data_IF_665923720956
#
_entry.id   IF_665923720956
#
_cell.length_a   1.000
_cell.length_b   1.000
_cell.length_c   1.000
_cell.angle_alpha   90.00
_cell.angle_beta   90.00
_cell.angle_gamma   90.00
#
_symmetry.space_group_name_H-M   'P 1'
#
loop_
_entity.id
_entity.type
_entity.pdbx_description
1 polymer ?
#
# COMPACT_ATOMS: atom_id res chain seq x y z
N UNK A 1 -5.03 -14.96 11.56
CA UNK A 1 -4.36 -14.26 11.59
C UNK A 1 -4.73 -13.24 10.33
N UNK A 2 -5.08 -12.04 10.79
CA UNK A 2 -5.06 -10.81 9.71
C UNK A 2 -3.93 -10.86 8.08
N UNK A 3 -5.02 -10.81 6.74
CA UNK A 3 -3.99 -10.49 5.71
C UNK A 3 -3.47 -9.28 5.71
N UNK A 4 -2.24 -8.95 5.23
CA UNK A 4 -1.80 -7.82 5.28
C UNK A 4 -0.91 -8.31 3.46
N UNK A 5 -0.09 -7.02 3.02
CA UNK A 5 0.20 -7.31 2.11
C UNK A 5 1.97 -7.68 2.37
N UNK A 6 2.09 -9.13 1.41
CA UNK A 6 2.89 -9.68 1.52
C UNK A 6 4.01 -10.03 0.14
N UNK A 7 5.46 -10.13 0.75
CA UNK A 7 6.25 -10.20 -0.57
C UNK A 7 7.28 -11.81 -0.41
N UNK A 8 7.73 -11.87 -1.88
CA UNK A 8 8.67 -12.98 -2.02
C UNK A 8 9.15 -13.00 -3.26
N UNK A 9 10.27 -12.99 -2.94
CA UNK A 9 11.76 -13.11 -3.13
C UNK A 9 12.24 -14.13 -4.62
N UNK A 10 12.81 -13.83 -5.49
CA UNK A 10 14.20 -14.39 -5.73
C UNK A 10 15.34 -13.93 -6.02
N UNK A 11 16.21 -15.01 -5.33
CA UNK A 11 17.33 -14.93 -5.34
C UNK A 11 18.41 -15.12 -5.91
N UNK A 12 18.74 -13.87 -6.93
CA UNK A 12 19.43 -13.37 -7.30
C UNK A 12 20.27 -12.06 -7.76
N UNK A 13 21.34 -11.67 -7.40
CA UNK A 13 21.79 -10.23 -7.03
C UNK A 13 21.88 -10.00 -8.23
N UNK A 14 20.87 -8.72 -8.15
CA UNK A 14 20.86 -7.57 -9.39
C UNK A 14 22.32 -7.16 -9.61
N UNK A 15 22.65 -7.73 -10.88
CA UNK A 15 23.87 -7.59 -11.19
C UNK A 15 24.38 -6.45 -11.81
N UNK A 16 24.97 -5.40 -11.01
CA UNK A 16 25.86 -4.58 -11.41
C UNK A 16 27.00 -4.50 -11.00
N UNK A 17 27.89 -4.36 -12.51
CA UNK A 17 29.12 -4.16 -12.91
C UNK A 17 29.25 -2.82 -12.34
N UNK A 18 30.03 -2.93 -10.72
CA UNK A 18 31.22 -2.12 -10.32
C UNK A 18 32.24 -2.47 -10.11
N UNK A 19 33.60 -2.04 -10.49
CA UNK A 19 34.70 -2.38 -9.51
C UNK A 19 34.69 -1.58 -8.38
N UNK A 20 35.39 -2.11 -7.16
CA UNK A 20 35.45 -1.41 -6.09
C UNK A 20 37.04 -1.50 -5.60
N UNK A 21 37.40 -0.72 -4.61
CA UNK A 21 38.90 -0.98 -4.07
C UNK A 21 38.08 -0.73 -2.34
N UNK A 22 39.14 -0.88 -1.74
CA UNK A 22 39.26 -1.95 -0.19
C UNK A 22 38.64 -1.89 0.86
N UNK A 23 38.57 -2.94 1.81
CA UNK A 23 38.43 -3.05 2.92
C UNK A 23 39.21 -2.41 4.28
N UNK A 24 38.42 -1.94 5.52
CA UNK A 24 39.36 -1.95 6.73
C UNK A 24 39.12 -0.50 7.44
N UNK A 25 38.99 -0.62 9.19
CA UNK A 25 38.78 -2.09 10.33
C UNK A 25 38.10 -1.63 11.08
N UNK A 26 37.39 -2.22 12.01
CA UNK A 26 36.99 -2.95 12.90
C UNK A 26 37.43 -1.63 14.18
N UNK A 27 36.35 -1.14 14.87
CA UNK A 27 36.70 -0.76 16.41
C UNK A 27 35.53 -1.21 17.35
N UNK A 28 35.84 -1.63 18.42
CA UNK A 28 34.90 -1.80 19.43
C UNK A 28 34.98 -0.57 20.15
N UNK A 29 33.75 -0.35 20.88
CA UNK A 29 33.60 -0.20 22.44
C UNK A 29 32.04 0.10 23.25
N UNK A 30 32.21 -0.87 24.19
CA UNK A 30 31.36 -0.65 26.11
C UNK A 30 30.15 -0.15 25.81
N UNK A 31 29.49 -1.10 26.29
CA UNK A 31 28.46 -0.54 27.01
C UNK A 31 28.10 0.19 27.92
N UNK A 32 27.16 1.03 28.24
CA UNK A 32 26.73 1.95 28.96
C UNK A 32 25.26 1.73 29.47
N UNK A 33 24.53 1.34 30.48
CA UNK A 33 23.30 1.61 31.02
C UNK A 33 23.02 2.82 31.50
N UNK A 34 21.83 3.00 30.92
CA UNK A 34 21.44 4.60 31.86
C UNK A 34 19.76 4.66 32.20
N UNK A 35 19.26 4.37 33.30
CA UNK A 35 17.93 4.61 33.82
C UNK A 35 17.33 5.92 33.77
N UNK A 36 16.41 6.47 32.93
CA UNK A 36 16.23 7.46 32.73
C UNK A 36 14.21 7.64 33.37
N UNK A 37 13.73 8.19 34.22
CA UNK A 37 12.68 8.22 34.65
C UNK A 37 11.72 9.70 33.90
N UNK A 38 10.86 9.28 33.79
CA UNK A 38 9.54 9.62 33.07
C UNK A 38 9.62 11.44 33.13
N UNK A 39 9.83 12.05 32.28
CA UNK A 39 9.62 13.80 32.33
C UNK A 39 8.85 13.90 30.67
N UNK A 40 8.14 14.51 31.06
CA UNK A 40 7.18 14.87 29.85
C UNK A 40 7.74 15.91 28.70
N UNK A 41 7.66 14.81 27.21
CA UNK A 41 8.49 15.57 25.99
C UNK A 41 7.52 16.25 25.16
N UNK A 42 7.96 17.17 25.22
CA UNK A 42 7.59 18.12 23.96
C UNK A 42 7.29 17.80 22.04
N UNK A 43 6.55 17.68 21.21
CA UNK A 43 6.70 16.81 20.16
C UNK A 43 8.10 16.97 19.83
N UNK A 44 8.44 15.53 19.25
CA UNK A 44 9.36 15.65 18.58
C UNK A 44 9.22 15.41 17.10
N UNK A 45 9.39 17.22 16.36
CA UNK A 45 9.47 16.69 14.70
C UNK A 45 10.24 15.65 14.33
N UNK A 46 9.65 14.77 13.09
CA UNK A 46 10.48 13.76 13.13
C UNK A 46 11.21 14.40 11.78
N UNK A 47 12.68 15.57 12.16
CA UNK A 47 13.61 15.75 10.82
C UNK A 47 14.02 14.05 10.80
N UNK A 48 13.64 13.60 9.51
CA UNK A 48 14.38 12.55 8.76
C UNK A 48 16.02 12.73 7.89
N UNK A 49 16.61 12.24 8.42
CA UNK A 49 18.24 12.39 7.36
C UNK A 49 17.60 11.44 6.66
N UNK A 50 17.40 11.63 5.69
CA UNK A 50 17.07 11.35 3.74
C UNK A 50 18.55 10.60 3.63
N UNK A 51 18.81 9.72 3.78
CA UNK A 51 20.37 9.06 3.10
C UNK A 51 20.58 9.79 1.36
N UNK A 52 21.37 10.48 1.41
CA UNK A 52 21.62 11.19 0.34
C UNK A 52 22.02 10.59 -0.94
N UNK A 53 22.08 9.52 -0.82
CA UNK A 53 22.86 8.63 -1.81
C UNK A 53 21.40 7.12 -2.28
N UNK A 54 20.98 7.61 -3.88
CA UNK A 54 20.05 6.33 -3.94
C UNK A 54 19.56 5.31 -3.49
N UNK A 55 18.96 4.23 -3.11
CA UNK A 55 18.90 3.13 -2.74
C UNK A 55 19.59 2.30 -3.84
N UNK A 56 20.00 1.37 -3.83
CA UNK A 56 20.22 0.27 -4.84
C UNK A 56 19.36 -1.07 -4.74
N UNK A 57 18.63 -1.78 -6.03
CA UNK A 57 17.79 -2.89 -5.96
C UNK A 57 18.82 -3.61 -5.25
N UNK A 58 18.20 -4.52 -4.75
CA UNK A 58 18.50 -5.74 -3.56
C UNK A 58 18.04 -7.01 -4.23
N UNK A 59 16.83 -7.13 -4.53
CA UNK A 59 16.45 -8.15 -5.58
C UNK A 59 16.48 -8.03 -7.01
N UNK A 60 17.00 -8.23 -8.28
CA UNK A 60 16.52 -8.84 -9.14
C UNK A 60 15.00 -8.84 -10.00
N UNK A 61 14.35 -9.42 -8.62
CA UNK A 61 12.87 -9.50 -8.82
C UNK A 61 12.01 -9.57 -7.64
N UNK A 62 10.98 -9.05 -7.52
CA UNK A 62 9.93 -9.62 -5.98
C UNK A 62 8.26 -9.87 -6.52
N UNK A 63 8.05 -10.40 -5.37
CA UNK A 63 6.21 -10.96 -6.09
C UNK A 63 5.96 -10.63 -4.57
N UNK A 64 4.73 -9.29 -4.58
CA UNK A 64 3.93 -9.38 -3.97
C UNK A 64 2.43 -9.39 -3.96
N UNK A 65 1.48 -9.87 -2.78
CA UNK A 65 0.28 -9.95 -3.04
C UNK A 65 -0.24 -9.13 -2.18
N UNK A 66 -1.13 -8.23 -2.45
CA UNK A 66 -2.00 -7.66 -1.49
C UNK A 66 -3.47 -8.26 -1.28
N UNK A 67 -4.21 -8.13 -0.21
CA UNK A 67 -5.51 -8.85 0.27
C UNK A 67 -6.70 -7.71 -0.47
N UNK A 68 -7.58 -8.66 -0.65
CA UNK A 68 -9.20 -7.83 -0.62
C UNK A 68 -9.37 -6.77 1.35
N UNK A 69 -10.39 -5.60 1.03
CA UNK A 69 -10.49 -5.62 2.08
C UNK A 69 -11.66 -5.05 2.27
N UNK A 70 -12.51 -5.27 3.18
CA UNK A 70 -14.06 -4.40 3.56
C UNK A 70 -13.85 -2.58 4.31
N UNK A 71 -14.25 -1.79 3.39
CA UNK A 71 -14.01 -0.62 3.74
C UNK A 71 -15.67 -0.40 4.94
N UNK A 72 -15.79 0.64 5.39
CA UNK A 72 -16.62 1.43 6.08
C UNK A 72 -17.04 0.51 7.59
N UNK A 73 -17.71 -0.55 7.04
CA UNK A 73 -17.76 -1.94 8.06
C UNK A 73 -19.21 -1.11 9.26
N UNK A 74 -20.21 -0.98 8.24
CA UNK A 74 -21.05 -0.37 9.34
C UNK A 74 -21.01 1.08 9.12
N UNK A 75 -21.06 1.79 10.25
CA UNK A 75 -21.26 3.52 10.39
C UNK A 75 -19.80 4.05 10.28
N UNK A 76 -18.58 3.06 10.06
CA UNK A 76 -17.12 3.84 9.70
C UNK A 76 -16.87 4.06 8.66
N UNK A 77 -17.90 4.71 7.75
CA UNK A 77 -17.35 5.49 6.36
C UNK A 77 -16.60 6.47 6.18
N UNK A 78 -15.48 6.18 5.13
CA UNK A 78 -14.05 6.46 5.08
C UNK A 78 -13.23 6.66 6.17
N UNK A 79 -13.49 5.76 6.94
CA UNK A 79 -12.66 6.07 8.23
C UNK A 79 -12.24 4.40 8.97
N UNK A 80 -12.67 3.83 8.81
CA UNK A 80 -12.85 2.07 8.99
C UNK A 80 -12.41 1.56 7.70
N UNK A 81 -11.80 0.08 7.78
CA UNK A 81 -11.72 -0.94 7.27
C UNK A 81 -10.82 -1.96 7.51
N UNK A 82 -11.24 -3.15 7.03
CA UNK A 82 -10.11 -4.40 7.45
C UNK A 82 -10.09 -5.02 5.98
N UNK A 83 -8.60 -5.66 6.47
CA UNK A 83 -8.31 -6.49 5.21
C UNK A 83 -9.05 -8.24 5.21
N UNK A 84 -9.41 -8.73 4.61
CA UNK A 84 -9.56 -10.05 4.54
C UNK A 84 -8.87 -11.04 3.99
N UNK A 85 -8.85 -12.37 4.20
CA UNK A 85 -7.75 -13.78 4.16
C UNK A 85 -8.57 -14.22 2.53
N UNK A 86 -8.06 -14.72 2.02
CA UNK A 86 -7.85 -15.43 0.27
C UNK A 86 -7.65 -14.75 -0.61
N UNK A 87 -8.60 -13.71 -1.04
CA UNK A 87 -8.29 -13.18 -2.09
C UNK A 87 -7.77 -11.97 -2.16
N UNK A 88 -7.13 -10.96 -3.63
CA UNK A 88 -6.50 -10.32 -3.02
C UNK A 88 -5.86 -10.25 -5.04
N UNK A 89 -4.74 -9.08 -4.89
CA UNK A 89 -3.82 -8.65 -6.23
C UNK A 89 -2.57 -9.29 -5.95
N UNK A 90 -1.73 -10.01 -7.30
CA UNK A 90 -0.53 -10.36 -6.95
C UNK A 90 0.04 -8.98 -7.98
N UNK A 91 1.05 -8.55 -7.59
CA UNK A 91 2.22 -8.01 -8.47
C UNK A 91 4.07 -8.68 -8.59
N UNK A 92 4.34 -8.75 -9.44
CA UNK A 92 5.53 -9.69 -10.02
C UNK A 92 6.30 -8.15 -10.60
N UNK A 93 7.15 -7.26 -10.10
CA UNK A 93 8.47 -6.44 -10.34
C UNK A 93 9.43 -7.13 -10.38
N UNK A 94 10.41 -6.26 -11.44
CA UNK A 94 11.20 -6.73 -12.09
C UNK A 94 12.48 -5.48 -11.67
N UNK A 95 13.66 -5.54 -12.09
CA UNK A 95 14.78 -4.70 -12.44
C UNK A 95 14.62 -5.16 -14.20
N UNK A 96 14.66 -3.80 -14.64
CA UNK A 96 14.49 -4.22 -16.16
C UNK A 96 15.25 -3.27 -17.17
N UNK A 97 16.57 -3.83 -17.63
CA UNK A 97 17.40 -2.57 -18.41
C UNK A 97 16.80 -1.83 -19.52
N UNK A 98 15.74 -2.47 -19.98
CA UNK A 98 14.76 -2.14 -21.14
C UNK A 98 13.68 -0.96 -20.97
N UNK A 99 13.54 -0.88 -19.42
CA UNK A 99 12.86 0.05 -19.52
C UNK A 99 13.58 1.44 -19.04
N UNK A 100 13.70 2.40 -19.57
CA UNK A 100 14.54 3.67 -18.85
C UNK A 100 14.26 4.10 -17.31
N UNK A 101 15.34 4.33 -16.82
CA UNK A 101 15.81 5.08 -15.83
C UNK A 101 14.90 5.86 -15.34
N UNK A 102 14.35 5.24 -13.60
CA UNK A 102 13.03 6.21 -13.30
C UNK A 102 12.48 6.43 -13.70
N UNK A 103 11.58 4.85 -14.31
CA UNK A 103 10.55 4.57 -15.08
C UNK A 103 9.89 3.32 -14.57
N UNK A 104 8.48 2.96 -14.70
CA UNK A 104 8.12 1.75 -14.73
C UNK A 104 7.51 1.37 -15.60
N UNK A 105 7.51 0.44 -15.96
CA UNK A 105 6.40 -0.24 -17.14
C UNK A 105 5.55 -1.14 -16.60
N UNK A 106 4.43 -1.25 -17.34
CA UNK A 106 3.48 -2.55 -17.35
C UNK A 106 3.28 -3.24 -18.00
N UNK A 107 3.76 -4.35 -18.12
CA UNK A 107 4.47 -5.23 -19.35
C UNK A 107 3.31 -6.56 -19.61
N UNK A 108 2.30 -6.86 -18.16
CA UNK A 108 1.28 -6.97 -18.32
C UNK A 108 0.36 -7.25 -17.40
N UNK A 109 -0.99 -7.38 -17.60
CA UNK A 109 -1.97 -7.47 -16.62
C UNK A 109 -2.86 -8.77 -17.14
N UNK A 110 -2.93 -9.76 -15.80
CA UNK A 110 -3.62 -10.69 -15.94
C UNK A 110 -4.69 -11.13 -15.07
N UNK A 111 -5.40 -11.85 -15.15
CA UNK A 111 -6.03 -12.51 -14.27
C UNK A 111 -7.99 -12.84 -14.67
N UNK A 112 -8.65 -13.71 -14.14
CA UNK A 112 -10.19 -13.98 -14.47
C UNK A 112 -11.38 -13.27 -14.20
N UNK A 113 -11.12 -12.12 -14.02
CA UNK A 113 -12.08 -10.94 -13.53
C UNK A 113 -12.64 -10.33 -15.19
N UNK A 114 -13.64 -10.21 -14.64
CA UNK A 114 -14.61 -9.54 -16.42
C UNK A 114 -13.85 -8.11 -16.39
N UNK A 115 -14.02 -7.91 -17.82
CA UNK A 115 -13.34 -6.43 -17.79
C UNK A 115 -12.02 -6.05 -17.85
N UNK A 116 -11.27 -7.04 -17.46
CA UNK A 116 -9.50 -6.92 -17.60
C UNK A 116 -9.23 -6.60 -18.23
N UNK A 117 -9.43 -6.25 -19.40
CA UNK A 117 -8.98 -5.64 -21.34
C UNK A 117 -9.49 -4.34 -20.96
N UNK A 118 -10.16 -3.87 -20.08
CA UNK A 118 -10.21 -2.14 -20.29
C UNK A 118 -9.12 -1.59 -19.18
N UNK A 119 -8.19 -2.33 -18.61
CA UNK A 119 -7.54 -1.91 -17.60
C UNK A 119 -6.02 -1.18 -18.47
N UNK A 120 -5.86 -0.23 -18.08
CA UNK A 120 -4.74 0.43 -18.98
C UNK A 120 -3.25 -0.51 -18.70
N UNK A 121 -2.70 -0.37 -19.29
CA UNK A 121 -0.83 -0.63 -19.55
C UNK A 121 -0.12 0.62 -19.19
N UNK A 122 -0.60 1.52 -19.21
CA UNK A 122 -0.13 2.95 -19.13
C UNK A 122 0.36 3.41 -17.70
N UNK A 123 1.10 3.54 -16.97
CA UNK A 123 1.29 3.49 -15.39
C UNK A 123 0.50 4.42 -15.08
N UNK A 124 0.73 5.77 -15.70
CA UNK A 124 -0.27 6.95 -15.02
C UNK A 124 -1.91 6.78 -15.44
N UNK A 125 -1.87 5.96 -15.58
CA UNK A 125 -3.49 5.75 -15.78
C UNK A 125 -4.24 4.15 -14.70
N UNK A 126 -2.85 3.63 -14.32
CA UNK A 126 -3.54 2.40 -13.79
C UNK A 126 -2.63 2.86 -12.08
N UNK A 127 -3.70 1.69 -11.76
CA UNK A 127 -3.71 2.48 -9.55
C UNK A 127 -1.99 1.70 -9.66
N UNK A 128 -1.62 0.60 -9.93
CA UNK A 128 -0.41 -0.37 -9.92
C UNK A 128 1.03 0.58 -10.13
N UNK A 129 0.74 1.11 -11.18
CA UNK A 129 1.23 1.89 -12.16
C UNK A 129 1.59 3.40 -11.55
N UNK A 130 0.73 3.98 -10.81
CA UNK A 130 0.62 5.38 -10.14
C UNK A 130 1.16 4.85 -8.62
N UNK A 131 0.73 4.39 -7.81
CA UNK A 131 1.19 3.73 -6.59
C UNK A 131 2.78 3.60 -6.50
N UNK A 132 3.41 2.42 -7.58
CA UNK A 132 4.62 2.27 -7.79
C UNK A 132 5.43 3.16 -8.13
N UNK A 133 5.33 4.44 -9.23
CA UNK A 133 5.32 5.59 -9.11
C UNK A 133 6.09 6.49 -8.62
N UNK A 134 5.36 6.30 -7.51
CA UNK A 134 5.15 7.37 -5.98
C UNK A 134 5.93 6.65 -4.97
N UNK A 135 5.81 5.45 -4.90
CA UNK A 135 7.12 4.77 -3.88
C UNK A 135 8.53 5.30 -4.86
N UNK A 136 8.95 4.80 -6.07
CA UNK A 136 9.90 5.46 -6.34
C UNK A 136 10.44 6.67 -5.73
N UNK A 137 9.73 7.77 -6.54
CA UNK A 137 9.75 9.23 -5.63
C UNK A 137 9.80 9.47 -4.81
N UNK A 138 9.61 8.44 -3.49
CA UNK A 138 9.83 8.65 -2.31
C UNK A 138 10.91 8.39 -2.16
N UNK A 139 11.30 7.50 -2.56
CA UNK A 139 12.77 6.82 -2.55
C UNK A 139 13.79 7.21 -3.45
N UNK A 140 13.07 8.21 -4.04
CA UNK A 140 14.66 8.94 -4.87
C UNK A 140 15.21 8.08 -5.79
N UNK A 141 14.50 7.28 -6.78
CA UNK A 141 15.04 6.21 -7.92
C UNK A 141 15.12 6.66 -9.14
N UNK A 142 16.41 7.25 -9.60
CA UNK A 142 16.25 7.89 -11.11
C UNK A 142 17.61 6.59 -11.90
N UNK A 143 18.42 5.94 -11.28
CA UNK A 143 18.88 5.16 -12.29
C UNK A 143 18.69 3.81 -12.55
N UNK A 144 17.23 3.03 -12.03
CA UNK A 144 16.87 1.97 -12.11
C UNK A 144 15.55 2.13 -12.98
N UNK A 145 15.34 1.32 -13.99
CA UNK A 145 13.93 0.91 -15.03
C UNK A 145 13.51 -0.43 -14.22
N UNK A 146 11.74 -0.41 -14.23
CA UNK A 146 11.19 -1.58 -13.63
C UNK A 146 9.88 -1.96 -14.32
N UNK A 147 10.04 -3.31 -14.51
CA UNK A 147 8.98 -3.88 -15.60
C UNK A 147 7.91 -4.40 -14.31
N UNK A 148 6.50 -4.37 -14.56
CA UNK A 148 5.63 -4.76 -13.36
C UNK A 148 4.54 -5.04 -14.37
N UNK A 149 4.12 -6.59 -13.81
CA UNK A 149 3.11 -7.66 -13.89
C UNK A 149 1.76 -7.94 -13.35
N UNK A 150 1.11 -7.36 -13.00
CA UNK A 150 -0.09 -6.96 -12.42
C UNK A 150 -1.34 -8.24 -12.41
N UNK A 151 -1.13 -9.43 -12.02
CA UNK A 151 -2.51 -10.54 -11.72
C UNK A 151 -3.52 -9.93 -10.98
N UNK A 152 -4.45 -9.92 -11.58
CA UNK A 152 -5.56 -9.16 -10.69
C UNK A 152 -6.87 -10.44 -10.27
N UNK A 153 -6.44 -10.36 -8.99
CA UNK A 153 -7.98 -11.39 -8.10
C UNK A 153 -8.74 -11.29 -7.81
N UNK A 154 -8.92 -9.71 -7.94
CA UNK A 154 -10.53 -8.88 -7.32
C UNK A 154 -11.42 -8.69 -8.19
N UNK A 155 -12.65 -9.06 -8.34
CA UNK A 155 -13.24 -8.34 -9.33
C UNK A 155 -13.42 -7.02 -9.45
N UNK A 156 -13.30 -5.85 -10.54
CA UNK A 156 -13.18 -4.61 -10.49
C UNK A 156 -14.66 -4.03 -10.22
N UNK A 157 -14.93 -3.15 -9.35
CA UNK A 157 -15.76 -2.48 -8.92
C UNK A 157 -16.72 -3.35 -8.12
N UNK A 158 -16.51 -4.19 -7.70
CA UNK A 158 -17.05 -5.41 -6.49
C UNK A 158 -17.10 -4.98 -4.97
N UNK A 159 -16.74 -3.88 -5.14
CA UNK A 159 -16.24 -2.93 -3.45
C UNK A 159 -15.16 -4.05 -2.47
N UNK A 160 -14.39 -4.82 -2.78
CA UNK A 160 -13.53 -5.42 -2.11
C UNK A 160 -12.03 -4.57 -2.21
N UNK A 161 -11.86 -3.73 -2.73
CA UNK A 161 -11.05 -3.22 -2.18
C UNK A 161 -9.99 -3.63 -3.80
N UNK A 162 -10.55 -3.45 -5.10
CA UNK A 162 -9.66 -4.12 -5.92
C UNK A 162 -8.38 -2.91 -6.52
N UNK A 163 -9.12 -2.01 -6.36
CA UNK A 163 -7.55 -0.70 -6.90
C UNK A 163 -7.04 -0.42 -5.80
N UNK A 164 -7.06 -0.34 -4.65
CA UNK A 164 -6.35 -0.29 -3.28
C UNK A 164 -5.91 -1.41 -3.12
N UNK A 165 -5.93 -2.63 -3.26
CA UNK A 165 -4.64 -3.88 -3.82
C UNK A 165 -4.18 -4.05 -4.66
N UNK A 166 -4.40 -3.43 -5.75
CA UNK A 166 -3.38 -3.40 -6.85
C UNK A 166 -2.24 -2.44 -6.82
N UNK A 167 -3.01 -1.07 -6.06
CA UNK A 167 -1.66 0.08 -5.76
C UNK A 167 -1.08 -0.38 -4.64
N UNK A 168 -1.45 -0.93 -3.56
CA UNK A 168 -0.78 -1.43 -2.39
C UNK A 168 0.48 -2.94 -2.57
N UNK A 169 0.14 -3.86 -3.27
CA UNK A 169 0.97 -4.53 -3.86
C UNK A 169 1.97 -4.43 -4.62
N UNK A 170 1.78 -3.11 -5.52
CA UNK A 170 2.68 -2.59 -6.44
C UNK A 170 3.64 -1.25 -5.37
N UNK A 171 3.44 -0.36 -4.43
CA UNK A 171 3.25 -0.04 -3.71
C UNK A 171 4.49 -0.20 -2.84
N UNK A 172 4.03 -2.01 -2.22
CA UNK A 172 5.06 -2.56 -1.54
C UNK A 172 6.68 -3.41 -2.11
N UNK A 173 5.70 -3.72 -3.37
CA UNK A 173 6.67 -4.32 -4.43
C UNK A 173 7.82 -2.88 -4.53
N UNK A 174 7.67 -2.26 -5.03
CA UNK A 174 8.38 -1.09 -5.23
C UNK A 174 9.20 -0.95 -4.05
N UNK A 175 9.10 -0.90 -2.71
CA UNK A 175 9.45 -0.90 -1.28
C UNK A 175 10.78 -2.01 -1.14
N UNK A 176 9.58 -3.13 -1.49
CA UNK A 176 10.90 -4.40 -0.99
C UNK A 176 11.68 -4.52 -1.78
N UNK A 177 11.62 -4.61 -3.13
CA UNK A 177 12.73 -4.61 -4.20
C UNK A 177 14.08 -3.16 -4.04
N UNK A 178 14.10 -2.52 -3.38
CA UNK A 178 14.91 -1.52 -2.63
C UNK A 178 15.34 -1.62 -1.09
N UNK A 179 14.91 -2.88 -0.62
CA UNK A 179 14.67 -2.84 1.29
C UNK A 179 14.35 -2.12 2.28
N UNK A 180 12.75 -2.19 2.11
CA UNK A 180 12.19 -1.67 2.62
C UNK A 180 12.64 -0.56 3.33
N UNK A 181 12.35 0.42 2.85
CA UNK A 181 12.95 2.06 3.41
C UNK A 181 11.93 3.28 4.06
N UNK A 182 10.55 2.27 2.82
CA UNK A 182 9.10 2.92 3.47
C UNK A 182 8.56 2.50 4.67
N UNK A 183 8.06 3.59 5.43
CA UNK A 183 7.09 2.66 6.58
C UNK A 183 5.39 2.76 6.00
N UNK A 184 4.78 2.54 6.83
CA UNK A 184 3.30 2.15 6.55
C UNK A 184 2.53 3.25 6.35
N UNK A 185 2.62 4.38 7.06
CA UNK A 185 2.04 5.76 6.56
C UNK A 185 2.54 6.30 4.91
N UNK A 186 3.64 5.92 4.86
CA UNK A 186 4.50 6.63 3.35
C UNK A 186 3.87 5.86 2.14
N UNK A 187 3.83 4.00 2.25
CA UNK A 187 3.38 3.42 1.42
C UNK A 187 1.87 3.39 1.64
N UNK A 188 1.31 3.89 2.58
CA UNK A 188 -0.17 4.17 2.06
C UNK A 188 -0.25 5.57 1.47
N UNK A 189 0.39 6.72 1.94
CA UNK A 189 0.53 7.58 1.07
C UNK A 189 0.81 7.52 -0.32
N UNK A 190 1.49 6.93 -1.30
CA UNK A 190 2.07 6.30 -2.56
C UNK A 190 0.93 5.89 -2.70
N UNK A 191 -0.01 5.27 -2.27
CA UNK A 191 -1.30 4.58 -3.08
C UNK A 191 -2.51 5.73 -2.89
N UNK A 192 -2.82 6.30 -1.96
CA UNK A 192 -3.56 7.39 -1.71
C UNK A 192 -3.61 8.57 -3.19
N UNK A 193 -2.26 8.42 -3.55
CA UNK A 193 -1.95 9.55 -4.79
C UNK A 193 -2.94 8.63 -5.94
N UNK A 194 -2.52 7.71 -6.18
CA UNK A 194 -3.59 6.39 -7.02
C UNK A 194 -4.83 6.97 -7.01
N UNK A 195 -5.31 6.36 -5.77
CA UNK A 195 -7.26 6.55 -5.23
C UNK A 195 -7.54 7.83 -5.87
N UNK A 196 -6.82 9.21 -5.12
CA UNK A 196 -7.33 10.46 -5.96
C UNK A 196 -7.47 10.70 -7.13
N UNK A 197 -6.99 10.17 -7.82
CA UNK A 197 -7.04 9.95 -9.59
C UNK A 197 -8.01 9.18 -10.31
N UNK A 198 -8.38 8.43 -9.07
CA UNK A 198 -9.50 6.90 -9.73
C UNK A 198 -10.89 7.24 -9.14
N UNK A 199 -10.71 7.09 -8.02
CA UNK A 199 -12.48 7.59 -7.63
C UNK A 199 -12.30 8.49 -6.09
N UNK A 200 -10.89 9.08 -5.28
CA UNK A 200 -11.17 10.02 -4.51
C UNK A 200 -9.90 9.48 -3.69
N UNK A 201 -10.08 10.52 -2.56
CA UNK A 201 -9.07 10.34 -1.11
C UNK A 201 -9.42 9.37 -0.18
N UNK A 202 -9.37 8.29 0.04
CA UNK A 202 -9.93 7.70 1.03
C UNK A 202 -8.96 6.13 1.10
N UNK A 203 -8.72 6.16 2.63
CA UNK A 203 -7.52 5.23 3.20
C UNK A 203 -8.04 4.28 3.49
N UNK A 204 -9.42 4.09 3.70
CA UNK A 204 -10.35 2.73 4.58
C UNK A 204 -10.19 1.63 3.50
N UNK A 205 -9.65 1.20 2.44
CA UNK A 205 -9.36 0.43 1.73
C UNK A 205 -7.64 0.18 1.65
N UNK A 206 -6.76 1.44 1.31
CA UNK A 206 -5.08 1.13 1.03
C UNK A 206 -4.50 0.75 2.26
N UNK A 207 -4.81 1.48 3.75
CA UNK A 207 -4.54 1.02 4.91
C UNK A 207 -4.52 -0.11 5.21
N UNK A 208 -5.89 -0.58 5.48
CA UNK A 208 -6.07 -2.17 5.80
C UNK A 208 -5.30 -3.20 4.63
N UNK A 209 -5.73 -3.08 3.69
CA UNK A 209 -4.74 -3.48 2.47
C UNK A 209 -2.96 -3.79 2.96
N UNK A 210 -2.80 -2.59 2.96
CA UNK A 210 -1.09 -2.66 3.34
C UNK A 210 -0.35 -3.03 4.90
N UNK A 211 -1.37 -2.64 6.37
CA UNK A 211 -1.34 -2.99 7.47
C UNK A 211 -1.54 -4.58 7.91
N UNK A 212 -3.11 -4.41 7.13
CA UNK A 212 -3.46 -6.01 7.46
C UNK A 212 -4.68 -5.55 8.58
N UNK A 213 -5.71 -6.89 8.96
CA UNK A 213 -6.94 -6.51 9.95
C UNK A 213 -7.57 -5.13 9.73
N UNK A 214 -7.76 -4.88 10.98
CA UNK A 214 -8.81 -3.34 11.68
C UNK A 214 -7.89 -2.17 11.48
N UNK A 215 -8.34 -1.46 10.57
CA UNK A 215 -7.29 0.33 10.79
C UNK A 215 -8.57 1.06 10.53
N UNK A 216 -8.00 2.01 11.38
CA UNK A 216 -9.19 3.36 11.55
C UNK A 216 -7.90 4.46 11.39
N UNK A 217 -8.51 5.52 10.12
CA UNK A 217 -8.21 6.71 9.90
C UNK A 217 -8.74 7.66 10.62
N UNK A 218 -7.46 7.96 11.59
CA UNK A 218 -7.75 9.20 12.89
C UNK A 218 -8.15 10.60 11.90
N UNK A 219 -7.54 10.53 11.64
CA UNK A 219 -7.14 11.52 10.17
C UNK A 219 -6.10 11.96 8.87
N UNK A 220 -6.37 12.87 8.00
CA UNK A 220 -6.80 12.43 6.62
C UNK A 220 -4.81 13.71 6.85
N UNK A 221 -4.94 14.93 7.29
CA UNK A 221 -4.36 15.54 7.24
C UNK A 221 -3.77 16.04 8.98
N UNK A 222 -2.48 16.08 9.41
CA UNK A 222 -1.61 15.08 8.59
C UNK A 222 -2.33 13.64 9.05
N UNK A 223 -2.02 12.83 7.72
CA UNK A 223 -2.79 11.08 8.12
C UNK A 223 -1.79 10.53 8.70
N UNK A 224 -3.39 10.35 9.80
CA UNK A 224 -2.66 9.37 11.27
C UNK A 224 -3.75 7.79 11.12
N UNK A 225 -3.25 7.01 11.26
CA UNK A 225 -4.09 5.39 10.86
C UNK A 225 -3.56 4.65 12.20
N UNK A 226 -4.97 4.15 12.51
CA UNK A 226 -4.38 3.32 13.92
C UNK A 226 -5.11 2.06 13.98
N UNK A 227 -4.12 1.08 13.98
CA UNK A 227 -4.22 -0.37 13.66
C UNK A 227 -4.76 -0.78 15.18
N UNK A 228 -6.26 -1.40 14.77
CA UNK A 228 -6.86 -2.09 15.70
C UNK A 228 -6.70 -2.87 16.04
N UNK A 229 -6.58 -3.41 17.39
CA UNK A 229 -6.52 -4.86 18.14
C UNK A 229 -7.76 -5.18 18.15
N UNK A 230 -7.86 -6.31 16.86
CA UNK A 230 -9.07 -7.38 17.37
C UNK A 230 -8.75 -8.29 18.80
N UNK A 231 -9.20 -8.70 19.63
CA UNK A 231 -9.45 -9.60 20.95
C UNK A 231 -8.97 -10.78 19.73
N UNK A 232 -7.57 -11.92 20.99
CA UNK A 232 -7.07 -12.67 19.83
C UNK A 232 -7.83 -14.31 20.60
N UNK A 233 -8.64 -14.25 21.06
CA UNK A 233 -9.51 -14.77 21.76
C UNK A 233 -10.90 -15.26 21.24
N UNK A 234 -11.34 -14.32 20.18
CA UNK A 234 -12.68 -14.26 19.75
C UNK A 234 -12.21 -14.75 18.09
N UNK A 235 -13.14 -15.36 17.25
CA UNK A 235 -13.19 -15.17 16.13
C UNK A 235 -14.07 -14.65 15.37
N UNK A 236 -13.83 -14.35 14.29
CA UNK A 236 -14.79 -13.54 13.46
C UNK A 236 -14.10 -13.62 12.03
N UNK A 237 -15.53 -14.35 11.06
CA UNK A 237 -15.38 -14.78 9.86
C UNK A 237 -16.11 -13.36 9.11
N UNK A 238 -15.38 -13.03 7.92
CA UNK A 238 -16.25 -12.49 6.63
C UNK A 238 -17.08 -13.35 5.70
N UNK A 239 -18.56 -12.95 5.67
CA UNK A 239 -19.04 -13.43 4.51
C UNK A 239 -19.15 -12.91 3.27
N UNK A 240 -18.57 -13.12 2.05
CA UNK A 240 -18.21 -12.17 0.91
C UNK A 240 -19.16 -12.45 0.15
N UNK A 241 -20.25 -11.66 0.09
CA UNK A 241 -21.19 -11.75 -1.15
C UNK A 241 -21.42 -10.92 -2.35
N UNK A 242 -20.48 -11.49 -3.47
CA UNK A 242 -20.37 -10.57 -4.62
C UNK A 242 -21.74 -10.56 -5.67
N UNK A 243 -22.42 -9.91 -5.83
CA UNK A 243 -23.36 -9.46 -7.05
C UNK A 243 -22.92 -9.65 -8.44
N UNK A 244 -23.26 -10.25 -9.30
CA UNK A 244 -23.04 -10.25 -11.00
C UNK A 244 -22.86 -8.57 -11.39
N UNK A 245 -22.81 -7.60 -10.63
CA UNK A 245 -22.88 -6.47 -11.52
C UNK A 245 -21.51 -5.86 -10.84
N UNK A 246 -20.86 -4.74 -11.82
CA UNK A 246 -20.37 -3.63 -11.44
C UNK A 246 -20.56 -2.47 -10.92
N UNK A 247 -20.49 -1.53 -9.59
CA UNK A 247 -20.58 -0.70 -9.39
C UNK A 247 -19.41 0.10 -9.30
N UNK A 248 -19.36 1.43 -10.28
CA UNK A 248 -17.89 2.29 -10.58
C UNK A 248 -18.15 3.22 -9.21
N UNK A 249 -17.04 3.20 -8.10
CA UNK A 249 -17.07 3.99 -7.00
C UNK A 249 -17.18 5.69 -7.34
N UNK A 250 -16.80 6.05 -8.22
CA UNK A 250 -17.44 7.09 -8.79
C UNK A 250 -18.55 7.61 -8.62
N UNK A 251 -19.14 6.97 -9.62
CA UNK A 251 -20.62 6.58 -9.76
C UNK A 251 -21.61 6.73 -8.40
N UNK A 252 -20.96 5.47 -7.47
CA UNK A 252 -21.51 5.42 -6.28
C UNK A 252 -21.34 6.56 -5.34
N UNK A 253 -20.58 7.05 -4.82
CA UNK A 253 -20.01 8.50 -4.44
C UNK A 253 -20.99 9.69 -4.87
N UNK A 254 -21.05 9.72 -6.18
CA UNK A 254 -22.05 10.74 -6.68
C UNK A 254 -23.72 10.56 -6.25
N UNK A 255 -23.55 9.84 -5.76
CA UNK A 255 -25.34 9.67 -5.40
C UNK A 255 -25.50 9.65 -3.94
N UNK A 256 -24.29 10.06 -3.05
CA UNK A 256 -24.49 10.57 -1.71
C UNK A 256 -24.64 11.87 -1.58
N UNK A 257 -25.96 11.80 -0.58
CA UNK A 257 -26.37 13.67 -0.16
C UNK A 257 -25.31 14.47 -0.36
N UNK A 258 -25.64 15.85 -0.93
CA UNK A 258 -24.58 16.87 0.00
C UNK A 258 -24.71 17.54 1.63
N UNK A 259 -25.85 17.08 2.27
CA UNK A 259 -26.28 17.36 3.47
C UNK A 259 -26.88 16.13 4.04
N UNK A 260 -26.66 15.80 5.31
CA UNK A 260 -27.39 15.28 6.14
C UNK A 260 -27.70 16.13 7.34
N UNK A 261 -29.08 15.23 7.87
CA UNK A 261 -29.32 15.94 9.19
C UNK A 261 -28.70 15.48 10.12
N UNK A 262 -29.06 16.73 11.79
CA UNK A 262 -28.08 16.35 12.51
C UNK A 262 -28.37 14.77 13.46
N UNK A 263 -29.79 14.78 13.77
CA UNK A 263 -30.91 13.55 13.96
C UNK A 263 -30.17 12.10 13.30
N UNK A 264 -29.40 12.30 12.01
CA UNK A 264 -29.19 11.20 11.59
C UNK A 264 -27.51 11.11 11.46
N UNK A 265 -27.08 12.33 11.72
CA UNK A 265 -25.40 12.05 11.75
C UNK A 265 -24.97 11.29 13.58
N UNK A 266 -25.87 12.01 13.91
CA UNK A 266 -25.62 11.37 15.23
C UNK A 266 -26.20 10.00 15.82
N UNK A 267 -27.13 9.57 14.71
CA UNK A 267 -27.54 8.08 15.01
C UNK A 267 -26.59 7.89 14.44
N UNK A 268 -25.86 7.95 13.03
CA UNK A 268 -25.01 7.17 12.70
C UNK A 268 -23.75 6.91 13.76
N UNK A 269 -23.08 8.41 14.01
CA UNK A 269 -21.82 8.48 15.17
C UNK A 269 -22.27 7.43 16.46
N UNK A 270 -23.56 6.87 16.78
CA UNK A 270 -24.33 5.85 17.91
C UNK A 270 -23.93 4.29 17.63
N UNK A 271 -23.64 4.44 16.56
CA UNK A 271 -23.39 3.01 15.98
C UNK A 271 -22.13 2.44 15.81
N UNK A 272 -21.47 3.69 15.96
CA UNK A 272 -19.65 3.48 15.42
C UNK A 272 -18.81 2.96 16.38
#
# INVERSE_FOLDING_TARGET
>A
MAAAAKAWFSNSPASLNSKGPPACPTQNRAAATFTIRCNAQKPVTLTFTKTEHEPQAIYSSVKTFAPATVANLGPGFDFLGCAVDGIGDTVSLKVDPDVHPGQICISDISGQTPNIHKLSKNPLWNCAGIAAIEAMKMLGIRSVGLSLSLDKGLPLGSGLGSSAASAAAAAVAVNEIFGKRLGYDELVHACLKSEEKVSGYHADNVAPSIMGGFVLIRNYKPLELVRLKFPSEKELYFVLVTPEFEAPTKKMRAALPLEIGMSQHVWNCSQA
#
